data_IF_950552268220
#
_entry.id   IF_950552268220
#
_cell.length_a   1.000
_cell.length_b   1.000
_cell.length_c   1.000
_cell.angle_alpha   90.00
_cell.angle_beta   90.00
_cell.angle_gamma   90.00
#
_symmetry.space_group_name_H-M   'P 1'
#
loop_
_entity.id
_entity.type
_entity.pdbx_description
1 polymer ?
#
# COMPACT_ATOMS: atom_id res chain seq x y z
N UNK A 1 14.07 -6.22 8.34
CA UNK A 1 13.99 -4.98 8.45
C UNK A 1 12.68 -4.47 7.36
N UNK A 2 12.57 -3.44 7.89
CA UNK A 2 11.28 -2.72 6.78
C UNK A 2 11.97 -1.15 6.10
N UNK A 3 12.65 -1.76 4.91
CA UNK A 3 13.19 -0.26 4.23
C UNK A 3 12.72 -0.14 2.99
N UNK A 4 11.42 -0.58 2.85
CA UNK A 4 10.57 -0.52 1.80
C UNK A 4 11.19 -1.75 0.27
N UNK A 5 11.94 -2.50 0.49
CA UNK A 5 12.14 -3.34 -0.54
C UNK A 5 11.54 -4.58 -0.07
N UNK A 6 11.24 -5.50 -1.27
CA UNK A 6 10.18 -6.54 -1.09
C UNK A 6 11.04 -7.56 -1.56
N UNK A 7 12.20 -8.02 -1.58
CA UNK A 7 12.94 -9.13 -2.12
C UNK A 7 13.68 -9.83 -0.90
N UNK A 8 13.58 -9.90 0.15
CA UNK A 8 13.75 -10.64 1.25
C UNK A 8 12.87 -11.85 0.59
N UNK A 9 13.77 -13.30 1.61
CA UNK A 9 12.98 -14.75 1.70
C UNK A 9 11.66 -14.55 2.33
N UNK A 10 11.19 -13.91 3.16
CA UNK A 10 9.88 -13.39 3.66
C UNK A 10 8.80 -12.70 2.94
N UNK A 11 9.29 -11.72 2.51
CA UNK A 11 8.24 -11.19 1.24
C UNK A 11 8.06 -12.03 0.07
N UNK A 12 8.90 -13.00 -0.41
CA UNK A 12 9.05 -13.72 -1.41
C UNK A 12 7.62 -15.19 -1.45
N UNK A 13 7.57 -15.43 0.01
CA UNK A 13 6.85 -16.59 0.13
C UNK A 13 5.72 -15.67 0.17
N UNK A 14 5.57 -14.77 1.04
CA UNK A 14 4.14 -13.78 0.37
C UNK A 14 3.46 -13.92 -0.57
N UNK A 15 2.43 -14.29 -1.03
CA UNK A 15 1.55 -14.08 -2.31
C UNK A 15 1.14 -12.72 -2.42
N UNK A 16 1.10 -12.35 -3.13
CA UNK A 16 0.63 -11.15 -4.33
C UNK A 16 -1.18 -11.38 -3.67
N UNK A 17 -1.82 -9.79 -3.09
CA UNK A 17 -3.40 -9.88 -3.57
C UNK A 17 -3.04 -10.11 -5.26
N UNK A 18 -5.07 -9.95 -5.44
CA UNK A 18 -4.82 -9.83 -7.06
C UNK A 18 -4.53 -7.58 -6.68
N UNK A 19 -5.22 -7.44 -7.83
CA UNK A 19 -5.00 -5.80 -8.54
C UNK A 19 -6.18 -5.09 -7.78
N UNK A 20 -5.83 -4.04 -7.12
CA UNK A 20 -6.65 -3.32 -6.38
C UNK A 20 -8.10 -2.52 -7.43
N UNK A 21 -9.11 -2.87 -7.30
CA UNK A 21 -10.08 -2.33 -8.06
C UNK A 21 -10.59 -1.47 -7.55
N UNK A 22 -11.44 -0.61 -8.48
CA UNK A 22 -12.10 0.59 -8.06
C UNK A 22 -12.90 0.58 -7.19
N UNK A 23 -13.08 1.45 -6.01
CA UNK A 23 -13.72 1.30 -5.04
C UNK A 23 -15.41 1.80 -4.93
N UNK A 24 -15.94 2.76 -5.67
CA UNK A 24 -17.37 3.40 -6.14
C UNK A 24 -18.00 1.86 -7.10
N UNK A 25 -17.08 2.11 -8.45
CA UNK A 25 -17.47 1.34 -9.43
C UNK A 25 -16.07 -0.05 -9.69
N UNK A 26 -16.84 -1.42 -9.39
CA UNK A 26 -15.97 -2.31 -9.43
C UNK A 26 -16.26 -3.05 -10.91
N UNK A 27 -16.84 -2.53 -11.87
CA UNK A 27 -16.06 -2.82 -13.47
C UNK A 27 -15.32 -1.97 -13.79
N UNK A 28 -14.91 -0.72 -13.14
CA UNK A 28 -13.88 0.11 -13.73
C UNK A 28 -13.11 -0.40 -13.10
N UNK A 29 -11.82 -0.97 -14.24
CA UNK A 29 -10.60 -1.39 -14.28
C UNK A 29 -9.52 0.23 -13.75
N UNK A 30 -8.68 0.11 -12.73
CA UNK A 30 -8.18 1.32 -12.41
C UNK A 30 -6.50 1.27 -13.67
N UNK A 31 -6.26 2.10 -13.84
CA UNK A 31 -5.19 2.60 -15.37
C UNK A 31 -3.61 1.95 -14.40
N UNK A 32 -3.91 2.58 -13.50
CA UNK A 32 -2.33 2.54 -12.40
C UNK A 32 -2.90 0.83 -11.62
N UNK A 33 -1.64 0.23 -11.51
CA UNK A 33 -1.62 -0.88 -10.78
C UNK A 33 -1.19 -0.71 -9.20
N UNK A 34 -2.19 -1.32 -8.29
CA UNK A 34 -2.06 -1.48 -7.19
C UNK A 34 -2.17 -3.07 -6.48
N UNK A 35 -1.27 -3.13 -5.97
CA UNK A 35 -1.24 -4.80 -5.15
C UNK A 35 -0.57 -4.31 -3.75
N UNK A 36 -0.48 -5.77 -2.84
CA UNK A 36 -0.01 -5.84 -1.98
C UNK A 36 0.52 -6.94 -1.49
N UNK A 37 1.70 -7.22 -0.25
CA UNK A 37 1.82 -8.43 0.59
C UNK A 37 1.44 -8.36 1.83
N UNK A 38 1.30 -9.17 2.30
CA UNK A 38 1.17 -9.34 4.01
C UNK A 38 1.68 -10.49 4.85
N UNK A 39 2.18 -10.27 5.71
CA UNK A 39 3.23 -10.89 6.67
C UNK A 39 2.74 -10.51 8.31
N UNK A 40 3.24 -11.82 8.69
CA UNK A 40 2.93 -11.54 10.43
C UNK A 40 3.75 -12.53 11.16
N UNK A 41 4.11 -12.03 12.46
CA UNK A 41 4.15 -12.80 13.14
C UNK A 41 3.62 -12.42 14.86
N UNK A 42 4.55 -13.28 16.03
CA UNK A 42 3.68 -13.00 17.24
C UNK A 42 3.66 -11.36 17.86
N UNK A 43 4.62 -10.62 17.25
CA UNK A 43 4.37 -9.08 17.98
C UNK A 43 4.02 -7.83 16.41
N UNK A 44 3.97 -7.96 14.97
CA UNK A 44 3.64 -7.51 14.33
C UNK A 44 3.03 -7.76 12.83
N UNK A 45 2.08 -7.25 12.60
CA UNK A 45 1.57 -7.02 11.01
C UNK A 45 2.29 -6.41 9.91
N UNK A 46 3.17 -7.01 8.84
CA UNK A 46 3.95 -6.19 8.20
C UNK A 46 2.76 -5.59 6.98
N UNK A 47 2.59 -4.85 6.01
CA UNK A 47 2.01 -4.53 4.70
C UNK A 47 3.31 -4.12 4.11
N UNK A 48 3.50 -4.36 3.09
CA UNK A 48 4.08 -4.20 1.89
C UNK A 48 3.16 -4.01 0.60
N UNK A 49 3.40 -2.72 -0.07
CA UNK A 49 2.59 -2.18 -1.14
C UNK A 49 3.35 -1.78 -2.34
N UNK A 50 3.08 -2.43 -3.82
CA UNK A 50 3.60 -2.36 -4.86
C UNK A 50 3.00 -1.39 -5.58
N UNK A 51 3.11 -0.12 -5.80
CA UNK A 51 2.02 1.45 -6.66
C UNK A 51 2.75 2.09 -7.53
N UNK A 52 2.15 1.97 -8.87
CA UNK A 52 2.06 2.58 -9.83
C UNK A 52 1.30 3.90 -9.52
N UNK A 53 2.50 5.15 -9.53
CA UNK A 53 1.91 6.66 -9.59
C UNK A 53 3.06 7.46 -10.77
N UNK A 54 2.52 8.16 -11.26
CA UNK A 54 2.94 9.02 -11.93
C UNK A 54 3.98 10.14 -11.38
N UNK A 55 2.70 11.19 -10.76
CA UNK A 55 3.03 11.85 -10.12
C UNK A 55 2.37 11.58 -7.86
N UNK A 56 4.17 11.46 -7.72
CA UNK A 56 4.11 11.21 -6.26
C UNK A 56 4.56 12.50 -5.14
N UNK A 57 3.82 12.98 -4.87
CA UNK A 57 4.16 13.83 -3.59
C UNK A 57 4.16 13.81 -1.89
N UNK A 58 4.93 14.25 -1.24
CA UNK A 58 4.39 14.44 0.06
C UNK A 58 5.42 15.39 0.82
N UNK A 59 4.10 16.81 1.42
CA UNK A 59 4.43 17.99 1.78
C UNK A 59 4.09 18.08 3.13
N UNK A 60 3.26 17.41 3.37
CA UNK A 60 2.84 17.05 4.99
C UNK A 60 3.81 17.02 5.71
N UNK A 61 4.29 17.57 6.56
CA UNK A 61 5.42 17.37 7.77
C UNK A 61 4.88 16.98 8.97
N UNK A 62 3.71 17.68 9.38
CA UNK A 62 3.34 17.33 10.77
C UNK A 62 2.54 15.87 10.57
N UNK A 63 2.86 15.48 12.08
CA UNK A 63 2.20 14.07 12.34
C UNK A 63 0.81 14.49 12.59
N UNK A 64 0.03 13.00 12.13
CA UNK A 64 -1.76 13.47 12.00
C UNK A 64 -2.41 14.09 11.23
N UNK A 65 -1.33 14.96 10.33
CA UNK A 65 -2.28 16.05 9.47
C UNK A 65 -3.18 15.10 8.28
N UNK A 66 -4.11 16.16 8.28
CA UNK A 66 -5.27 15.83 7.21
C UNK A 66 -4.81 15.54 5.95
N UNK A 67 -3.89 13.71 5.36
CA UNK A 67 -3.52 13.98 4.08
C UNK A 67 -4.40 13.76 2.99
N UNK A 68 -5.51 12.92 3.33
CA UNK A 68 -6.45 12.74 2.38
C UNK A 68 -7.51 13.77 1.75
N UNK A 69 -6.85 14.20 0.67
CA UNK A 69 -7.33 15.47 0.02
C UNK A 69 -6.10 16.45 -0.63
N UNK A 70 -4.96 15.67 0.06
CA UNK A 70 -4.09 17.03 0.12
C UNK A 70 -2.68 16.44 -0.74
N UNK A 71 -2.13 15.19 -0.37
CA UNK A 71 -0.69 14.33 -0.52
C UNK A 71 -1.19 12.90 -1.06
N UNK A 72 -0.73 12.19 -1.97
CA UNK A 72 -0.73 10.80 -2.10
C UNK A 72 -0.44 10.16 -1.20
N UNK A 73 -1.48 9.39 -0.70
CA UNK A 73 -1.54 8.52 0.35
C UNK A 73 -1.87 6.89 -0.08
N UNK A 74 -1.27 5.66 0.97
CA UNK A 74 -2.19 4.39 0.82
C UNK A 74 -2.61 3.70 2.18
N UNK A 75 -3.86 3.78 2.23
CA UNK A 75 -4.36 3.84 3.55
C UNK A 75 -4.15 2.30 4.26
N UNK A 76 -4.24 1.40 5.45
CA UNK A 76 -4.37 0.49 5.99
C UNK A 76 -5.35 0.42 6.57
N UNK A 77 -6.20 -0.23 6.80
CA UNK A 77 -7.59 -0.26 8.02
C UNK A 77 -7.80 -1.47 8.35
N UNK A 78 -7.56 -1.85 9.83
CA UNK A 78 -7.58 -3.56 10.86
C UNK A 78 -8.97 -2.62 11.56
N UNK A 79 -9.93 -4.14 11.84
CA UNK A 79 -10.80 -4.40 13.23
C UNK A 79 -9.69 -4.75 14.27
#
# INVERSE_FOLDING_TARGET
VVDGHLDEPSWKKAPWTDLFGHLVEPETVPFLATRAKMLWDDEYFYVGADLEDPDVWGTLTARDSAICGSDTDFEVFID
#
